data_IF_700606992684
#
_entry.id   IF_700606992684
#
_cell.length_a   1.000
_cell.length_b   1.000
_cell.length_c   1.000
_cell.angle_alpha   90.00
_cell.angle_beta   90.00
_cell.angle_gamma   90.00
#
_symmetry.space_group_name_H-M   'P 1'
#
loop_
_entity.id
_entity.type
_entity.pdbx_description
1 polymer ?
#
# COMPACT_ATOMS: atom_id res chain seq x y z
N UNK A 1 2.87 -12.68 -4.16
CA UNK A 1 2.12 -12.04 -3.55
C UNK A 1 2.29 -11.05 -2.58
N UNK A 2 2.21 -10.24 -2.27
CA UNK A 2 2.04 -9.26 -1.02
C UNK A 2 1.11 -8.50 -0.75
N UNK A 3 1.28 -7.73 0.14
CA UNK A 3 0.58 -6.80 0.99
C UNK A 3 1.13 -5.37 0.78
N UNK A 4 0.31 -5.11 -0.11
CA UNK A 4 0.34 -3.29 -0.32
C UNK A 4 -0.17 -2.34 0.27
N UNK A 5 0.65 -1.35 0.17
CA UNK A 5 0.27 -0.15 1.26
C UNK A 5 0.87 1.04 0.23
N UNK A 6 0.36 2.31 0.97
CA UNK A 6 0.76 3.64 0.43
C UNK A 6 0.96 4.87 1.47
N UNK A 7 1.96 6.19 1.15
CA UNK A 7 1.43 7.04 2.10
C UNK A 7 0.49 8.06 1.56
N UNK A 8 -0.42 7.66 0.66
CA UNK A 8 -1.18 8.40 0.13
C UNK A 8 -2.78 7.80 0.46
N UNK A 9 -3.76 8.52 1.37
CA UNK A 9 -5.06 8.33 1.52
C UNK A 9 -6.10 7.77 0.28
N UNK A 10 -5.53 8.76 -0.69
CA UNK A 10 -6.19 8.96 -2.05
C UNK A 10 -5.49 7.64 -2.50
N UNK A 11 -4.47 6.95 -2.97
CA UNK A 11 -4.09 6.17 -3.82
C UNK A 11 -4.91 4.72 -2.65
N UNK A 12 -5.45 4.73 -1.24
CA UNK A 12 -5.62 3.53 -0.60
C UNK A 12 -7.14 3.56 -0.80
N UNK A 13 -7.46 5.15 -1.03
CA UNK A 13 -9.16 4.58 -1.41
C UNK A 13 -9.55 4.56 -2.97
N UNK A 14 -8.39 4.34 -3.92
CA UNK A 14 -9.17 3.78 -4.83
C UNK A 14 -9.39 2.10 -4.92
N UNK A 15 -8.84 1.16 -3.60
CA UNK A 15 -9.62 0.13 -3.61
C UNK A 15 -10.39 0.11 -2.72
N UNK A 16 -10.81 1.15 -1.81
CA UNK A 16 -11.97 1.32 -0.66
C UNK A 16 -13.77 0.76 -1.69
N UNK A 17 -14.55 0.30 -1.19
CA UNK A 17 -15.88 -0.11 -1.72
C UNK A 17 -16.42 0.76 -0.63
N UNK A 18 -17.69 1.48 -0.55
CA UNK A 18 -18.47 1.95 0.35
C UNK A 18 -18.94 0.75 0.84
N UNK A 19 -19.72 0.32 2.50
CA UNK A 19 -20.40 -0.81 2.63
C UNK A 19 -22.21 -0.39 2.29
N UNK A 20 -22.98 -1.34 1.75
CA UNK A 20 -23.83 -1.17 1.54
C UNK A 20 -24.79 -1.42 2.80
N UNK A 21 -24.78 -2.10 3.67
CA UNK A 21 -25.66 -2.77 4.30
C UNK A 21 -24.90 -2.16 5.96
N UNK A 22 -25.69 -2.47 6.88
CA UNK A 22 -25.41 -2.20 8.49
C UNK A 22 -25.35 -0.80 9.00
N UNK A 23 -24.67 -0.41 9.83
CA UNK A 23 -24.57 0.57 10.65
C UNK A 23 -23.59 1.38 10.13
N UNK A 24 -22.86 1.07 9.27
CA UNK A 24 -21.63 1.76 8.29
C UNK A 24 -22.17 2.01 6.84
N UNK A 25 -23.23 1.95 6.87
CA UNK A 25 -23.44 1.88 5.62
C UNK A 25 -23.22 3.38 4.73
N UNK A 26 -23.29 3.03 3.49
CA UNK A 26 -22.44 4.42 2.43
C UNK A 26 -21.12 4.87 2.88
N UNK A 27 -20.44 4.36 4.19
CA UNK A 27 -18.65 4.74 4.56
C UNK A 27 -17.94 4.03 3.67
N UNK A 28 -17.10 4.26 3.59
CA UNK A 28 -15.62 3.75 3.23
C UNK A 28 -14.88 3.43 4.24
N UNK A 29 -14.24 2.16 3.91
CA UNK A 29 -12.82 2.17 5.46
C UNK A 29 -11.47 2.07 4.74
N UNK A 30 -10.76 2.73 5.55
CA UNK A 30 -9.54 2.47 5.15
C UNK A 30 -8.36 1.95 6.29
N UNK A 31 -7.50 1.39 6.26
CA UNK A 31 -6.70 0.99 7.55
C UNK A 31 -5.59 1.61 7.16
N UNK A 32 -4.81 2.27 8.64
CA UNK A 32 -3.71 2.59 9.27
C UNK A 32 -2.75 1.97 9.93
N UNK A 33 -1.96 1.46 9.02
CA UNK A 33 -1.19 0.57 9.26
C UNK A 33 0.26 1.02 9.67
N UNK A 34 1.06 0.69 10.75
CA UNK A 34 2.02 0.53 11.52
C UNK A 34 2.83 -0.36 10.41
N UNK A 35 3.88 0.08 10.22
CA UNK A 35 4.57 -0.99 9.29
C UNK A 35 6.12 -1.05 9.45
N UNK A 36 7.01 -2.22 8.99
CA UNK A 36 7.91 -2.58 9.95
C UNK A 36 8.86 -2.59 8.32
N UNK A 37 9.18 -1.33 7.57
CA UNK A 37 10.12 -1.45 6.09
C UNK A 37 11.79 -1.71 6.03
N UNK A 38 12.10 -2.22 7.01
CA UNK A 38 13.48 -2.53 7.02
C UNK A 38 14.29 -1.99 6.26
N UNK A 39 14.66 -2.84 5.56
CA UNK A 39 15.94 -2.72 4.56
C UNK A 39 15.33 -2.11 3.39
N UNK A 40 15.18 -0.98 2.31
CA UNK A 40 13.91 -0.75 1.41
C UNK A 40 14.63 -1.22 0.05
N UNK A 41 13.81 -2.38 -0.58
CA UNK A 41 14.37 -2.07 -2.37
C UNK A 41 13.78 -1.24 -2.62
N UNK A 42 14.24 0.13 -3.04
CA UNK A 42 13.96 1.32 -3.82
C UNK A 42 13.86 1.07 -5.45
N UNK A 43 12.67 0.90 -6.04
CA UNK A 43 12.53 1.38 -7.78
C UNK A 43 12.03 2.33 -8.24
N UNK A 44 12.16 3.42 -9.42
CA UNK A 44 11.24 4.51 -9.92
C UNK A 44 11.63 3.80 -11.08
N UNK A 45 11.69 2.63 -11.78
CA UNK A 45 11.29 1.63 -12.90
C UNK A 45 9.68 2.02 -13.85
N UNK A 46 9.51 2.40 -14.54
CA UNK A 46 8.39 2.41 -15.24
C UNK A 46 7.87 1.18 -15.11
N UNK A 47 8.08 0.30 -15.35
CA UNK A 47 7.73 -1.24 -15.63
C UNK A 47 9.01 -2.19 -15.44
N UNK A 48 8.98 -2.05 -13.69
CA UNK A 48 9.74 -2.86 -13.20
C UNK A 48 9.54 -4.58 -13.21
N UNK A 49 10.87 -5.12 -13.14
CA UNK A 49 10.58 -6.25 -13.34
C UNK A 49 10.34 -7.10 -11.68
N UNK A 50 8.96 -7.51 -12.16
CA UNK A 50 8.26 -8.12 -10.59
C UNK A 50 9.18 -8.80 -10.13
N UNK A 51 9.51 -9.99 -10.72
CA UNK A 51 9.77 -11.24 -10.43
C UNK A 51 11.25 -11.05 -9.39
N UNK A 52 12.06 -10.41 -10.02
CA UNK A 52 13.61 -9.61 -9.86
C UNK A 52 13.09 -8.90 -7.97
N UNK A 53 12.44 -8.44 -7.86
CA UNK A 53 11.72 -7.30 -7.01
C UNK A 53 11.36 -8.03 -5.99
N UNK A 54 10.74 -9.25 -6.06
CA UNK A 54 10.17 -10.08 -5.06
C UNK A 54 11.29 -11.13 -4.62
N UNK A 55 12.19 -11.76 -5.73
CA UNK A 55 13.68 -12.59 -5.19
C UNK A 55 14.56 -11.35 -4.34
N UNK A 56 14.37 -10.11 -4.97
CA UNK A 56 15.48 -9.46 -3.63
C UNK A 56 15.05 -9.50 -2.27
N UNK A 57 13.93 -9.39 -2.27
CA UNK A 57 13.78 -9.36 -0.58
C UNK A 57 13.31 -10.45 0.02
N UNK A 58 12.64 -11.71 -0.93
CA UNK A 58 12.90 -13.38 -0.56
C UNK A 58 13.83 -13.96 0.01
N UNK A 59 14.96 -13.88 -0.69
CA UNK A 59 15.88 -14.40 -1.05
C UNK A 59 17.30 -13.30 -0.95
N UNK A 60 17.35 -12.08 -0.92
CA UNK A 60 18.21 -10.91 -0.94
C UNK A 60 18.03 -10.06 0.49
N UNK A 61 18.89 -9.06 0.30
CA UNK A 61 19.08 -8.39 1.34
C UNK A 61 18.32 -7.32 1.87
N UNK A 62 16.83 -7.08 1.41
CA UNK A 62 15.33 -6.19 1.46
C UNK A 62 14.69 -6.92 2.27
N UNK A 63 13.79 -5.70 2.84
CA UNK A 63 12.70 -6.75 3.61
C UNK A 63 11.49 -6.24 3.09
N UNK A 64 11.44 -4.91 2.18
CA UNK A 64 10.51 -4.79 1.65
C UNK A 64 10.70 -3.85 0.11
N UNK A 65 9.42 -3.77 -0.50
CA UNK A 65 9.54 -3.28 -2.04
C UNK A 65 9.52 -1.55 -2.09
N UNK A 66 9.75 -0.56 -2.19
CA UNK A 66 9.25 0.46 -2.55
C UNK A 66 9.46 1.57 -3.78
N UNK A 67 8.42 1.63 -4.74
CA UNK A 67 8.39 1.92 -6.23
C UNK A 67 8.06 3.38 -5.83
N UNK A 68 8.79 4.40 -5.95
CA UNK A 68 8.41 5.72 -6.56
C UNK A 68 7.79 6.15 -7.99
N UNK A 69 6.45 5.64 -7.75
CA UNK A 69 5.71 6.16 -8.91
C UNK A 69 5.42 7.50 -9.23
N UNK A 70 5.81 8.19 -8.08
CA UNK A 70 5.60 10.28 -7.86
C UNK A 70 6.96 10.43 -8.84
N UNK A 71 8.11 9.90 -8.58
CA UNK A 71 9.36 10.18 -9.70
C UNK A 71 9.01 9.51 -10.99
N UNK A 72 8.17 8.30 -11.67
CA UNK A 72 8.44 7.66 -12.99
C UNK A 72 6.92 7.87 -13.30
N UNK A 73 5.86 7.93 -13.32
CA UNK A 73 4.42 8.31 -13.62
C UNK A 73 3.38 9.58 -12.86
N UNK A 74 4.05 9.92 -11.93
CA UNK A 74 3.26 11.63 -11.64
C UNK A 74 2.18 10.61 -10.50
N UNK A 75 2.14 9.94 -9.84
CA UNK A 75 1.69 9.24 -8.95
C UNK A 75 1.66 8.66 -8.00
N UNK A 76 1.03 8.19 -6.95
CA UNK A 76 1.49 8.16 -5.45
C UNK A 76 2.32 6.64 -5.66
N UNK A 77 3.49 6.47 -4.46
CA UNK A 77 4.40 6.04 -3.92
C UNK A 77 3.60 4.43 -3.45
N UNK A 78 4.21 3.23 -3.62
CA UNK A 78 3.58 2.40 -3.35
C UNK A 78 4.58 1.49 -2.51
N UNK A 79 4.13 0.88 -1.27
CA UNK A 79 4.83 0.33 -0.70
C UNK A 79 4.33 -1.48 -0.71
N UNK A 80 5.50 -2.52 -0.81
CA UNK A 80 4.88 -3.73 -0.84
C UNK A 80 5.98 -4.73 0.20
N UNK A 81 5.31 -5.53 1.45
CA UNK A 81 5.74 -6.05 2.20
C UNK A 81 5.07 -7.15 1.84
N UNK A 82 6.29 -8.66 2.26
CA UNK A 82 5.88 -9.84 1.87
C UNK A 82 5.44 -10.85 3.13
N UNK A 83 5.79 -10.33 4.35
CA UNK A 83 5.59 -11.17 5.61
C UNK A 83 4.67 -10.51 6.37
N UNK A 84 3.41 -11.06 6.73
CA UNK A 84 1.96 -10.47 7.18
C UNK A 84 2.53 -10.10 8.76
N UNK A 85 3.51 -10.29 9.71
CA UNK A 85 3.63 -9.47 10.54
C UNK A 85 4.45 -8.55 10.43
N UNK A 86 4.91 -7.45 9.12
CA UNK A 86 5.03 -6.48 8.91
C UNK A 86 4.57 -5.51 8.60
N UNK A 87 2.88 -5.66 9.13
CA UNK A 87 2.18 -5.02 9.21
C UNK A 87 1.23 -4.87 10.04
N UNK A 88 0.88 -3.70 10.93
CA UNK A 88 0.45 -3.67 11.97
C UNK A 88 -1.09 -2.79 11.70
N UNK A 89 -2.42 -3.43 11.63
CA UNK A 89 -3.34 -2.48 11.30
C UNK A 89 -3.68 -1.27 12.88
N UNK A 90 -2.96 -0.65 12.85
CA UNK A 90 -3.00 0.13 14.17
C UNK A 90 -4.09 1.07 13.91
N UNK A 91 -4.95 1.59 13.37
CA UNK A 91 -6.06 1.69 12.83
C UNK A 91 -7.26 1.70 11.91
N UNK A 92 -8.46 1.90 12.33
CA UNK A 92 -9.33 1.65 11.71
C UNK A 92 -9.99 2.99 11.25
N UNK A 93 -9.94 3.54 9.84
CA UNK A 93 -10.61 5.02 9.57
C UNK A 93 -11.88 4.92 8.59
N UNK A 94 -12.94 4.91 9.41
CA UNK A 94 -14.39 5.41 8.74
C UNK A 94 -14.53 6.52 8.19
N UNK A 95 -14.93 7.06 6.31
CA UNK A 95 -15.12 8.29 6.17
C UNK A 95 -15.94 7.89 4.82
N UNK A 96 -16.79 9.33 4.31
CA UNK A 96 -17.41 9.40 3.31
C UNK A 96 -16.67 10.34 1.99
N UNK A 97 -17.26 9.77 0.81
CA UNK A 97 -16.18 10.94 -0.03
C UNK A 97 -16.88 12.21 -0.57
N UNK A 98 -16.25 13.51 -0.36
CA UNK A 98 -17.26 14.51 -0.51
C UNK A 98 -16.69 15.15 -2.61
N UNK A 99 -17.70 15.07 -2.97
CA UNK A 99 -17.74 15.54 -4.63
C UNK A 99 -18.20 17.01 -4.66
N UNK A 100 -17.25 18.00 -3.90
CA UNK A 100 -17.96 19.05 -4.17
C UNK A 100 -17.44 19.98 -6.18
#
# INVERSE_FOLDING_TARGET
>A
AGTYLSDSCTKADEYAVPSTEGEDEGLCCLLLCRVMGGRVRYTDEVVPNGEELVREVLEGPYDCVFGDREKCKQTFKEICVYESNQAYPEYLVYYRRRYD
#
